data_IF_635890918564
#
_entry.id   IF_635890918564
#
_cell.length_a   1.000
_cell.length_b   1.000
_cell.length_c   1.000
_cell.angle_alpha   90.00
_cell.angle_beta   90.00
_cell.angle_gamma   90.00
#
_symmetry.space_group_name_H-M   'P 1'
#
loop_
_entity.id
_entity.type
_entity.pdbx_description
1 polymer ?
#
# COMPACT_ATOMS: atom_id res chain seq x y z
N UNK A 1 -2.12 -9.12 0.46
CA UNK A 1 -0.97 -8.81 0.45
C UNK A 1 -0.73 -10.61 0.49
N UNK A 2 0.22 -11.36 0.34
CA UNK A 2 1.01 -12.63 0.22
C UNK A 2 2.02 -13.18 0.30
N UNK A 3 2.26 -14.34 0.66
CA UNK A 3 4.12 -14.48 1.27
C UNK A 3 3.89 -16.21 2.09
N UNK A 4 5.17 -16.41 2.17
CA UNK A 4 5.43 -17.74 2.48
C UNK A 4 5.01 -17.88 3.85
N UNK A 5 4.77 -19.50 4.37
CA UNK A 5 4.37 -19.61 5.66
C UNK A 5 5.35 -19.78 6.83
N UNK A 6 6.59 -20.21 6.11
CA UNK A 6 7.89 -19.53 6.64
C UNK A 6 9.00 -18.70 6.57
N UNK A 7 8.09 -17.52 7.31
CA UNK A 7 9.22 -16.14 6.93
C UNK A 7 10.25 -16.51 7.36
N UNK A 8 11.22 -15.30 7.00
CA UNK A 8 12.35 -14.88 8.00
C UNK A 8 12.21 -14.06 9.13
N UNK A 9 12.97 -13.89 9.66
CA UNK A 9 13.05 -13.12 11.41
C UNK A 9 12.18 -11.88 11.30
N UNK A 10 12.80 -11.33 10.38
CA UNK A 10 12.51 -9.96 10.04
C UNK A 10 11.14 -9.45 9.23
N UNK A 11 10.53 -10.91 8.89
CA UNK A 11 9.02 -10.77 8.13
C UNK A 11 7.95 -9.94 8.76
N UNK A 12 7.72 -10.43 9.91
CA UNK A 12 6.82 -9.79 10.76
C UNK A 12 6.79 -7.60 10.85
N UNK A 13 8.64 -7.71 11.15
CA UNK A 13 8.34 -6.04 11.22
C UNK A 13 8.47 -5.42 9.49
N UNK A 14 8.98 -6.29 8.78
CA UNK A 14 8.59 -5.73 7.49
C UNK A 14 7.05 -5.47 6.98
N UNK A 15 6.31 -6.92 7.45
CA UNK A 15 5.06 -6.77 7.15
C UNK A 15 4.42 -5.53 8.04
N UNK A 16 4.85 -5.12 9.31
CA UNK A 16 4.23 -4.07 9.81
C UNK A 16 4.21 -2.57 9.33
N UNK A 17 5.72 -2.59 9.05
CA UNK A 17 5.85 -1.20 8.49
C UNK A 17 5.01 -0.91 6.71
N UNK A 18 5.47 -1.89 6.10
CA UNK A 18 4.42 -1.99 4.57
C UNK A 18 3.29 -1.50 5.18
N UNK A 19 2.25 -2.16 6.14
CA UNK A 19 0.64 -2.24 6.80
C UNK A 19 0.97 -0.82 6.82
N UNK A 20 1.77 -0.12 8.10
CA UNK A 20 1.74 0.83 8.50
C UNK A 20 1.69 1.88 7.56
N UNK A 21 2.22 2.29 6.09
CA UNK A 21 2.20 2.82 5.10
C UNK A 21 1.41 3.35 4.69
N UNK A 22 0.26 2.19 5.16
CA UNK A 22 -1.50 2.75 4.58
C UNK A 22 -2.23 3.33 5.45
N UNK A 23 -1.64 3.84 6.17
CA UNK A 23 -1.95 4.62 7.52
C UNK A 23 -2.69 6.16 6.31
N UNK A 24 -3.63 6.63 6.79
CA UNK A 24 -4.50 7.43 5.89
C UNK A 24 -4.83 7.70 4.77
N UNK A 25 -4.75 6.17 4.39
CA UNK A 25 -5.50 5.65 2.80
C UNK A 25 -6.79 5.23 3.06
N UNK A 26 -7.13 4.68 1.95
CA UNK A 26 -8.67 4.46 1.93
C UNK A 26 -7.86 2.51 1.86
N UNK A 27 -6.99 2.04 1.80
CA UNK A 27 -6.99 0.95 1.60
C UNK A 27 -6.95 0.00 2.79
N UNK A 28 -7.63 -1.22 2.12
CA UNK A 28 -8.41 -2.56 2.84
C UNK A 28 -6.75 -3.42 2.46
N UNK A 29 -6.53 -3.77 4.10
CA UNK A 29 -5.53 -5.01 3.61
C UNK A 29 -6.51 -6.33 3.05
N UNK A 30 -6.36 -7.47 2.17
CA UNK A 30 -6.77 -8.89 2.05
C UNK A 30 -5.55 -9.53 1.91
N UNK A 31 -5.85 -10.79 3.04
CA UNK A 31 -4.73 -11.56 2.91
C UNK A 31 -5.89 -12.76 3.08
N UNK A 32 -5.23 -14.56 3.14
CA UNK A 32 -5.75 -15.39 3.32
C UNK A 32 -5.57 -16.12 4.81
N UNK A 33 -5.27 -15.25 6.04
CA UNK A 33 -4.78 -16.39 7.22
C UNK A 33 -4.37 -16.80 7.16
N UNK A 34 -3.31 -17.34 6.21
CA UNK A 34 -2.23 -18.56 6.35
C UNK A 34 -1.51 -18.16 7.52
N UNK A 35 -0.54 -18.96 8.07
CA UNK A 35 0.72 -19.04 9.16
C UNK A 35 1.59 -17.76 7.95
N UNK A 36 2.44 -17.06 8.97
CA UNK A 36 3.24 -16.02 8.25
C UNK A 36 2.93 -14.82 7.68
N UNK A 37 3.21 -14.65 6.57
CA UNK A 37 2.79 -13.15 5.91
C UNK A 37 1.78 -13.21 5.61
N UNK A 38 0.81 -13.91 5.32
CA UNK A 38 -0.83 -13.25 5.94
C UNK A 38 -1.40 -13.25 6.86
N UNK A 39 -1.42 -13.94 8.22
CA UNK A 39 -1.29 -13.26 10.04
C UNK A 39 -0.71 -12.06 9.97
N UNK A 40 0.73 -12.14 9.92
CA UNK A 40 1.73 -10.56 10.18
C UNK A 40 1.06 -9.88 9.40
N UNK A 41 0.30 -9.55 8.19
CA UNK A 41 -0.10 -8.31 7.53
C UNK A 41 -1.83 -7.92 8.07
N UNK A 42 -2.42 -9.11 8.94
CA UNK A 42 -3.43 -9.14 9.43
C UNK A 42 -3.49 -8.21 11.03
N UNK A 43 -2.35 -8.76 11.38
CA UNK A 43 -1.70 -8.12 12.76
C UNK A 43 -1.42 -6.45 12.86
N UNK A 44 -0.94 -6.66 11.66
CA UNK A 44 -0.31 -5.10 11.21
C UNK A 44 -1.61 -4.71 11.33
N UNK A 45 -2.54 -4.65 10.15
CA UNK A 45 -3.81 -4.23 9.66
C UNK A 45 -4.58 -3.48 10.94
N UNK A 46 -4.22 -4.87 11.96
CA UNK A 46 -5.34 -4.57 13.35
C UNK A 46 -4.98 -3.31 14.65
N UNK A 47 -3.29 -3.67 14.24
CA UNK A 47 -2.49 -2.78 15.19
C UNK A 47 -2.29 -1.40 14.26
N UNK A 48 -2.71 -0.85 13.10
CA UNK A 48 -2.69 0.71 12.62
C UNK A 48 -3.91 0.62 12.47
N UNK A 49 -5.52 0.40 12.94
CA UNK A 49 -6.61 0.45 12.43
C UNK A 49 -6.82 0.20 10.72
N UNK A 50 -6.54 -0.39 10.25
CA UNK A 50 -6.72 -0.47 8.50
C UNK A 50 -7.45 -1.43 8.61
N UNK A 51 -8.57 -1.55 7.85
CA UNK A 51 -9.71 -2.42 7.68
C UNK A 51 -8.74 -3.80 6.96
N UNK A 52 -9.49 -4.85 7.71
CA UNK A 52 -8.93 -6.03 6.85
C UNK A 52 -9.85 -7.23 6.33
N UNK A 53 -9.32 -8.32 5.41
CA UNK A 53 -10.68 -9.22 4.59
C UNK A 53 -9.51 -10.00 4.99
N UNK A 54 -9.91 -11.56 5.62
CA UNK A 54 -9.41 -12.82 5.68
C UNK A 54 -10.17 -13.56 4.35
N UNK A 55 -9.99 -13.94 3.57
CA UNK A 55 -10.51 -14.95 2.77
C UNK A 55 -9.64 -16.32 2.83
N UNK A 56 -10.80 -17.43 3.60
CA UNK A 56 -10.55 -18.71 3.92
C UNK A 56 -10.56 -20.20 2.72
N UNK A 57 -10.26 -20.78 2.69
CA UNK A 57 -10.42 -22.11 1.97
C UNK A 57 -11.53 -23.00 2.82
N UNK A 58 -12.47 -22.76 4.00
CA UNK A 58 -12.86 -23.27 4.29
C UNK A 58 -14.51 -22.76 4.53
N UNK A 59 -15.68 -23.78 4.72
CA UNK A 59 -16.78 -23.02 5.52
C UNK A 59 -16.23 -22.07 6.91
N UNK A 60 -17.65 -21.40 7.17
CA UNK A 60 -17.11 -20.49 8.32
C UNK A 60 -17.54 -20.99 9.70
N UNK A 61 -17.98 -21.83 9.65
CA UNK A 61 -18.24 -23.06 11.09
C UNK A 61 -17.20 -23.94 11.47
N UNK A 62 -16.05 -23.83 9.55
CA UNK A 62 -15.30 -24.93 10.29
C UNK A 62 -13.96 -23.95 11.20
N UNK A 63 -13.93 -25.04 12.16
CA UNK A 63 -12.83 -24.30 13.17
C UNK A 63 -11.48 -23.94 12.62
N UNK A 64 -11.01 -22.82 12.67
CA UNK A 64 -9.52 -21.92 12.37
C UNK A 64 -8.40 -22.79 13.49
N UNK A 65 -7.39 -23.49 12.99
CA UNK A 65 -6.49 -23.91 14.18
C UNK A 65 -5.49 -22.91 14.42
N UNK A 66 -5.81 -23.11 16.10
CA UNK A 66 -4.82 -22.46 16.85
C UNK A 66 -4.63 -21.28 16.66
N UNK A 67 -3.38 -19.90 17.33
CA UNK A 67 -3.44 -18.93 16.94
C UNK A 67 -4.24 -17.83 16.34
N UNK A 68 -4.79 -18.44 14.84
CA UNK A 68 -5.09 -18.51 13.94
C UNK A 68 -6.66 -17.49 14.06
N UNK A 69 -7.19 -18.43 15.22
CA UNK A 69 -8.91 -18.29 15.64
C UNK A 69 -9.14 -17.04 15.98
N UNK A 70 -8.13 -16.33 17.17
CA UNK A 70 -8.15 -15.59 18.00
C UNK A 70 -7.95 -14.21 16.84
N UNK A 71 -6.60 -14.44 15.78
CA UNK A 71 -6.33 -13.22 14.88
C UNK A 71 -8.10 -12.94 14.20
N UNK A 72 -8.47 -14.31 13.60
CA UNK A 72 -10.00 -13.92 13.08
C UNK A 72 -11.45 -13.55 13.96
N UNK A 73 -11.45 -13.71 15.15
CA UNK A 73 -12.10 -13.25 16.17
C UNK A 73 -11.66 -11.87 16.13
N UNK A 74 -10.12 -11.05 16.34
CA UNK A 74 -9.95 -9.85 16.50
C UNK A 74 -10.26 -9.24 14.94
N UNK A 75 -10.02 -9.45 13.71
CA UNK A 75 -10.69 -9.08 12.47
C UNK A 75 -12.16 -9.00 12.42
N UNK A 76 -12.80 -9.98 12.63
CA UNK A 76 -14.37 -9.46 13.21
C UNK A 76 -14.82 -8.07 13.83
N UNK A 77 -14.36 -8.45 15.25
CA UNK A 77 -14.22 -7.50 16.43
C UNK A 77 -13.50 -6.04 16.32
N UNK A 78 -13.02 -5.76 15.15
CA UNK A 78 -12.47 -4.47 14.77
C UNK A 78 -12.99 -3.98 13.53
N UNK A 79 -13.69 -4.45 12.90
CA UNK A 79 -14.83 -4.46 11.96
C UNK A 79 -14.27 -4.71 10.38
N UNK A 80 -13.42 -5.53 10.35
CA UNK A 80 -12.60 -6.29 10.09
C UNK A 80 -13.95 -7.32 9.38
N UNK A 81 -13.56 -8.28 8.11
CA UNK A 81 -14.23 -9.10 7.66
C UNK A 81 -13.67 -10.62 7.37
N UNK A 82 -14.44 -11.86 7.46
CA UNK A 82 -13.98 -13.14 7.39
C UNK A 82 -14.26 -13.40 5.89
N UNK A 83 -13.80 -13.98 4.76
CA UNK A 83 -14.56 -14.59 3.50
C UNK A 83 -14.79 -15.99 3.05
N UNK A 84 -16.03 -16.79 2.63
CA UNK A 84 -15.77 -18.08 2.02
C UNK A 84 -16.56 -17.88 1.09
N UNK A 85 -15.75 -18.80 0.02
CA UNK A 85 -17.12 -19.34 -1.58
C UNK A 85 -17.24 -20.83 -0.83
N UNK A 86 -17.22 -21.54 0.18
CA UNK A 86 -17.33 -22.97 0.37
C UNK A 86 -18.75 -22.70 1.29
N UNK A 87 -19.76 -23.56 1.67
CA UNK A 87 -21.05 -23.58 2.67
C UNK A 87 -20.51 -23.82 3.69
N UNK A 88 -21.39 -23.61 4.59
CA UNK A 88 -20.81 -23.49 6.28
C UNK A 88 -19.67 -24.40 6.66
N UNK A 89 -20.11 -25.30 6.66
CA UNK A 89 -19.58 -26.64 7.12
C UNK A 89 -18.49 -27.30 6.16
N UNK A 90 -18.37 -26.84 5.01
CA UNK A 90 -17.20 -27.46 4.18
C UNK A 90 -16.10 -27.18 4.73
N UNK A 91 -15.35 -28.88 4.82
CA UNK A 91 -13.95 -28.88 5.34
C UNK A 91 -12.77 -28.39 4.65
N UNK A 92 -11.76 -27.85 4.84
CA UNK A 92 -10.80 -27.52 4.22
C UNK A 92 -9.80 -28.32 3.73
N UNK A 93 -9.66 -28.40 2.49
CA UNK A 93 -8.85 -29.56 1.74
C UNK A 93 -7.58 -28.71 0.71
N UNK A 94 -6.43 -29.39 0.85
CA UNK A 94 -5.78 -28.61 -0.21
C UNK A 94 -5.82 -28.18 -1.53
N UNK A 95 -6.43 -28.54 -2.37
CA UNK A 95 -6.80 -28.00 -3.40
C UNK A 95 -7.89 -26.81 -3.42
N UNK A 96 -8.37 -26.88 -2.12
CA UNK A 96 -9.23 -25.10 -1.76
C UNK A 96 -8.03 -24.07 -1.30
N UNK A 97 -7.03 -23.86 -1.26
CA UNK A 97 -6.11 -22.91 -0.94
C UNK A 97 -5.95 -22.59 -2.10
N UNK A 98 -5.57 -23.00 -3.18
CA UNK A 98 -4.88 -22.74 -4.58
C UNK A 98 -6.18 -21.88 -5.07
N UNK A 99 -7.06 -22.42 -5.19
CA UNK A 99 -9.09 -21.88 -5.67
C UNK A 99 -8.83 -20.40 -5.25
N UNK A 100 -8.94 -20.71 -3.64
CA UNK A 100 -9.26 -19.13 -3.23
C UNK A 100 -8.80 -18.17 -3.07
N UNK A 101 -6.99 -18.32 -3.75
CA UNK A 101 -6.14 -17.34 -3.60
C UNK A 101 -7.04 -16.52 -5.01
N UNK A 102 -7.77 -16.90 -5.95
CA UNK A 102 -8.65 -15.75 -6.72
C UNK A 102 -9.61 -15.07 -6.53
N UNK A 103 -10.13 -15.03 -5.21
CA UNK A 103 -10.88 -14.72 -4.42
C UNK A 103 -9.58 -13.36 -4.06
N UNK A 104 -8.79 -13.62 -3.08
CA UNK A 104 -7.85 -12.51 -2.69
C UNK A 104 -7.06 -11.87 -3.84
N UNK A 105 -7.02 -12.31 -4.60
CA UNK A 105 -6.09 -11.53 -6.34
C UNK A 105 -7.30 -10.60 -6.73
N UNK A 106 -8.80 -11.41 -6.97
CA UNK A 106 -9.68 -10.51 -7.64
C UNK A 106 -10.70 -9.27 -6.90
N UNK A 107 -10.47 -9.41 -5.35
CA UNK A 107 -10.75 -8.34 -5.19
C UNK A 107 -10.05 -7.07 -4.17
N UNK A 108 -8.87 -7.40 -5.26
CA UNK A 108 -7.51 -6.26 -4.79
C UNK A 108 -7.14 -5.86 -6.17
N UNK A 109 -6.49 -4.43 -6.08
CA UNK A 109 -6.28 -3.51 -6.96
C UNK A 109 -4.93 -4.12 -7.62
N UNK A 110 -4.25 -4.20 -6.65
CA UNK A 110 -2.73 -4.64 -6.63
C UNK A 110 -2.70 -5.74 -5.76
N UNK A 111 -1.43 -6.87 -6.20
CA UNK A 111 -0.90 -7.65 -4.93
C UNK A 111 0.86 -7.36 -4.92
N UNK A 112 0.75 -7.47 -3.26
CA UNK A 112 2.03 -7.28 -2.98
C UNK A 112 2.44 -8.87 -2.46
N UNK A 113 3.93 -9.40 -2.87
CA UNK A 113 4.55 -10.41 -3.10
C UNK A 113 5.56 -9.79 -2.16
N UNK A 114 6.00 -10.40 -0.47
CA UNK A 114 6.29 -9.77 0.55
C UNK A 114 7.60 -10.95 0.75
N UNK A 115 7.40 -12.68 0.36
CA UNK A 115 8.31 -13.17 0.75
C UNK A 115 7.81 -14.88 0.23
N UNK A 116 8.51 -15.06 -0.73
CA UNK A 116 8.39 -16.58 -1.76
C UNK A 116 9.48 -17.08 -1.53
N UNK A 117 9.77 -18.51 -1.80
CA UNK A 117 10.54 -19.00 -2.24
C UNK A 117 9.92 -19.05 -4.13
N UNK A 118 10.59 -19.96 -5.22
CA UNK A 118 10.65 -19.92 -6.56
C UNK A 118 9.31 -21.05 -6.74
N UNK A 119 8.69 -21.81 -5.97
CA UNK A 119 7.85 -22.78 -5.82
C UNK A 119 6.87 -22.74 -4.66
N UNK A 120 6.94 -21.43 -4.23
CA UNK A 120 6.04 -21.29 -3.25
C UNK A 120 4.19 -21.13 -3.40
N UNK A 121 3.82 -21.31 -2.76
CA UNK A 121 2.01 -21.10 -3.26
C UNK A 121 1.92 -19.42 -3.48
N UNK A 122 2.38 -18.29 -2.54
CA UNK A 122 2.07 -17.02 -2.97
C UNK A 122 2.22 -16.64 -4.15
N UNK A 123 3.22 -17.31 -4.64
CA UNK A 123 3.02 -17.34 -6.34
C UNK A 123 2.25 -17.47 -7.43
N UNK A 124 1.27 -18.33 -7.21
CA UNK A 124 -0.10 -18.98 -7.53
C UNK A 124 -0.67 -17.16 -7.51
N UNK A 125 -0.91 -16.54 -6.43
CA UNK A 125 -1.19 -15.56 -5.78
C UNK A 125 -0.96 -14.22 -7.10
N UNK A 126 0.42 -14.56 -7.23
CA UNK A 126 0.90 -13.38 -7.96
C UNK A 126 0.29 -13.91 -9.17
N UNK A 127 0.80 -14.88 -10.37
CA UNK A 127 0.18 -15.21 -11.01
C UNK A 127 -1.25 -14.88 -11.98
N UNK A 128 -2.36 -14.89 -10.70
CA UNK A 128 -3.51 -14.90 -11.15
C UNK A 128 -3.46 -13.44 -11.08
N UNK A 129 -3.16 -12.48 -10.61
CA UNK A 129 -2.60 -11.08 -10.04
C UNK A 129 -2.43 -10.31 -11.96
N UNK A 130 -1.38 -11.04 -12.39
CA UNK A 130 -0.56 -10.76 -13.46
C UNK A 130 -1.81 -11.04 -14.83
N UNK A 131 -2.63 -12.76 -14.51
CA UNK A 131 -3.35 -12.96 -15.58
C UNK A 131 -4.34 -12.11 -15.38
N UNK A 132 -5.07 -11.17 -14.61
CA UNK A 132 -5.89 -10.52 -14.07
C UNK A 132 -5.68 -8.85 -14.71
N UNK A 133 -4.71 -8.64 -15.20
CA UNK A 133 -3.79 -7.84 -15.93
C UNK A 133 -3.80 -6.60 -14.67
N UNK A 134 -3.74 -6.91 -13.41
CA UNK A 134 -3.42 -6.13 -12.56
C UNK A 134 -1.70 -5.95 -11.90
N UNK A 135 -1.72 -4.89 -10.47
CA UNK A 135 -0.02 -4.55 -10.71
C UNK A 135 0.28 -5.42 -9.16
N UNK A 136 1.11 -5.69 -9.80
CA UNK A 136 1.99 -6.61 -8.86
C UNK A 136 3.15 -5.87 -8.30
N UNK A 137 3.17 -6.15 -7.46
CA UNK A 137 4.57 -5.21 -6.03
C UNK A 137 5.62 -6.70 -5.67
N UNK A 138 6.29 -6.36 -5.71
CA UNK A 138 7.41 -7.48 -4.94
C UNK A 138 8.26 -6.58 -4.40
N UNK A 139 8.53 -7.54 -2.74
CA UNK A 139 9.82 -6.62 -1.78
C UNK A 139 10.99 -7.41 -2.54
N UNK A 140 12.30 -6.68 -2.51
CA UNK A 140 12.91 -7.28 -3.59
C UNK A 140 13.84 -7.84 -1.71
N UNK A 141 14.86 -8.63 -2.20
CA UNK A 141 15.66 -9.02 -0.84
C UNK A 141 16.86 -9.68 -1.40
N UNK A 142 17.79 -9.97 -0.87
CA UNK A 142 18.89 -10.59 -0.52
C UNK A 142 18.88 -11.83 -1.99
N UNK A 143 19.56 -12.03 -2.67
CA UNK A 143 19.88 -12.86 -3.58
C UNK A 143 19.84 -14.12 -3.09
N UNK A 144 20.79 -14.37 -1.98
CA UNK A 144 21.05 -15.62 -2.03
C UNK A 144 19.81 -16.28 -0.79
N UNK A 145 19.06 -15.21 -0.71
CA UNK A 145 17.71 -15.40 0.60
C UNK A 145 16.64 -16.48 -0.34
N UNK A 146 16.87 -17.54 0.06
CA UNK A 146 15.57 -18.45 -0.67
C UNK A 146 14.12 -17.75 -0.27
N UNK A 147 13.68 -17.06 0.57
CA UNK A 147 12.44 -16.42 1.10
C UNK A 147 12.76 -15.73 0.18
N UNK A 148 13.11 -14.45 -0.65
CA UNK A 148 13.41 -13.20 -1.49
C UNK A 148 13.56 -14.22 -2.88
N UNK A 149 13.52 -15.40 -2.80
CA UNK A 149 13.68 -15.70 -4.38
C UNK A 149 12.96 -15.57 -5.13
N UNK A 150 11.43 -15.80 -4.83
CA UNK A 150 10.38 -15.36 -5.45
C UNK A 150 9.90 -14.31 -5.91
N UNK A 151 10.05 -12.90 -5.39
CA UNK A 151 10.28 -11.78 -5.29
C UNK A 151 11.07 -11.29 -6.51
N UNK A 152 12.37 -11.37 -6.36
CA UNK A 152 13.51 -11.07 -7.13
C UNK A 152 13.29 -11.84 -8.28
N UNK A 153 12.36 -13.19 -8.60
CA UNK A 153 12.05 -13.19 -9.70
C UNK A 153 11.34 -12.81 -10.69
N UNK A 154 10.51 -12.57 -10.26
CA UNK A 154 8.98 -11.36 -10.56
C UNK A 154 9.61 -10.13 -11.21
N UNK A 155 10.74 -9.41 -10.43
CA UNK A 155 11.30 -8.48 -10.42
C UNK A 155 12.08 -8.30 -12.13
N UNK A 156 12.81 -9.38 -11.80
CA UNK A 156 14.16 -9.50 -13.32
C UNK A 156 12.80 -9.51 -13.86
N UNK A 157 11.77 -10.15 -14.48
CA UNK A 157 11.30 -10.30 -15.45
C UNK A 157 10.67 -9.39 -15.97
N UNK A 158 11.02 -8.26 -15.21
CA UNK A 158 10.05 -7.00 -15.70
C UNK A 158 8.69 -7.14 -15.29
N UNK A 159 7.87 -7.96 -14.36
CA UNK A 159 6.43 -8.72 -14.25
C UNK A 159 5.97 -7.91 -12.82
N UNK A 160 6.87 -7.60 -11.80
CA UNK A 160 6.56 -6.82 -10.61
C UNK A 160 7.28 -5.40 -10.68
N UNK A 161 6.50 -4.06 -10.19
CA UNK A 161 7.49 -3.33 -10.07
C UNK A 161 7.93 -3.36 -8.02
N UNK A 162 9.18 -3.11 -8.34
CA UNK A 162 9.72 -2.95 -6.85
C UNK A 162 9.10 -1.87 -5.20
N UNK A 163 9.18 -2.41 -4.30
CA UNK A 163 8.82 -1.89 -3.13
C UNK A 163 10.22 -1.56 -2.56
N UNK A 164 11.14 -0.80 -3.09
CA UNK A 164 12.21 -1.12 -1.80
C UNK A 164 12.54 -0.26 -0.45
N UNK A 165 11.24 0.91 -0.49
CA UNK A 165 11.16 1.24 0.63
C UNK A 165 9.71 0.50 1.51
N UNK A 166 9.73 -0.13 2.53
CA UNK A 166 8.24 -0.08 2.69
C UNK A 166 7.42 0.94 3.18
N UNK A 167 7.17 2.07 3.59
CA UNK A 167 6.99 3.11 4.08
C UNK A 167 6.17 4.03 2.57
N UNK A 168 6.85 2.99 1.54
CA UNK A 168 6.25 3.95 -0.07
C UNK A 168 5.46 2.58 -0.77
N UNK A 169 4.74 1.65 -0.21
CA UNK A 169 4.16 1.01 -0.36
C UNK A 169 2.70 1.93 -1.11
N UNK A 170 1.98 2.48 0.02
CA UNK A 170 1.12 3.43 -0.94
C UNK A 170 1.20 4.34 -2.02
N UNK A 171 2.30 4.63 -2.34
CA UNK A 171 2.65 5.99 -3.16
C UNK A 171 2.87 4.77 -4.81
N UNK A 172 3.71 3.86 -4.63
CA UNK A 172 4.06 2.69 -5.92
C UNK A 172 2.78 1.98 -6.08
N UNK A 173 1.72 1.46 -5.00
CA UNK A 173 0.51 1.04 -5.46
C UNK A 173 -0.23 2.07 -6.11
N UNK A 174 -0.18 3.33 -6.10
CA UNK A 174 -0.88 4.23 -6.69
C UNK A 174 -2.26 4.46 -5.61
N UNK A 175 -1.85 4.84 -4.06
CA UNK A 175 -2.98 4.82 -3.26
C UNK A 175 -2.68 5.95 -2.74
N UNK A 176 -3.57 7.01 -2.97
CA UNK A 176 -3.99 8.48 -2.30
C UNK A 176 -4.17 8.60 -0.77
N UNK A 177 -3.48 8.92 0.06
CA UNK A 177 -4.05 9.22 0.99
C UNK A 177 -4.81 10.40 1.69
N UNK A 178 -5.87 9.94 2.17
CA UNK A 178 -6.92 10.96 2.60
C UNK A 178 -6.78 12.09 3.81
N UNK A 179 -6.97 12.73 2.73
CA UNK A 179 -6.47 14.27 3.60
C UNK A 179 -7.84 14.17 4.54
N UNK A 180 -7.28 13.98 6.11
CA UNK A 180 -8.86 14.51 7.25
C UNK A 180 -9.10 16.16 6.77
N UNK A 181 -9.88 16.62 6.28
CA UNK A 181 -10.42 17.78 6.17
C UNK A 181 -10.68 18.29 7.74
N UNK A 182 -10.73 17.40 8.85
CA UNK A 182 -10.77 18.34 10.00
C UNK A 182 -9.57 17.68 10.66
N UNK A 183 -8.31 18.16 10.40
CA UNK A 183 -7.25 18.36 10.75
C UNK A 183 -6.49 19.54 10.26
N UNK A 184 -7.13 20.50 11.55
CA UNK A 184 -5.69 21.90 11.22
C UNK A 184 -4.93 21.48 11.15
N UNK A 185 -4.40 22.71 10.49
CA UNK A 185 -2.54 22.35 10.44
C UNK A 185 -2.08 22.67 11.63
N UNK A 186 -1.43 22.17 12.33
CA UNK A 186 -0.88 22.07 13.60
C UNK A 186 0.45 23.18 13.19
N UNK A 187 0.43 24.74 14.07
CA UNK A 187 0.91 25.39 13.92
C UNK A 187 2.98 24.87 13.28
N UNK A 188 2.74 23.58 14.24
CA UNK A 188 4.22 23.43 14.15
C UNK A 188 4.88 22.70 12.29
N UNK A 189 3.94 22.65 12.13
CA UNK A 189 3.79 22.35 10.28
C UNK A 189 4.70 23.76 9.21
N UNK A 190 4.22 24.66 9.49
CA UNK A 190 4.48 25.77 9.38
C UNK A 190 5.78 26.77 9.59
N UNK A 191 6.33 26.34 10.64
CA UNK A 191 7.56 27.02 11.50
C UNK A 191 8.55 26.09 10.52
N UNK A 192 8.48 24.71 10.39
CA UNK A 192 9.08 23.74 9.78
C UNK A 192 9.34 24.55 8.09
N UNK A 193 8.34 24.60 7.30
CA UNK A 193 8.70 25.56 6.08
C UNK A 193 9.52 26.86 6.08
N UNK A 194 8.98 27.52 7.04
CA UNK A 194 10.28 28.87 7.09
C UNK A 194 11.40 28.75 7.61
N UNK A 195 11.18 27.43 8.05
CA UNK A 195 13.07 27.05 8.44
C UNK A 195 13.82 27.20 7.44
N UNK A 196 13.63 26.93 6.12
CA UNK A 196 15.01 26.91 5.38
C UNK A 196 14.67 29.02 4.63
N UNK A 197 14.21 29.68 5.44
CA UNK A 197 14.87 31.03 5.10
C UNK A 197 14.22 31.54 3.92
N UNK A 198 13.41 31.00 3.31
CA UNK A 198 12.21 31.77 2.19
C UNK A 198 10.93 31.73 2.57
N UNK A 199 10.56 33.29 2.93
CA UNK A 199 9.29 33.85 3.20
C UNK A 199 8.47 33.33 1.80
N UNK A 200 7.80 32.53 2.06
CA UNK A 200 6.83 32.06 0.49
C UNK A 200 5.18 33.06 0.00
N UNK A 201 4.99 33.38 -0.81
CA UNK A 201 3.77 34.11 -0.59
C UNK A 201 2.53 33.24 -0.31
N UNK A 202 1.54 34.80 0.45
CA UNK A 202 0.03 33.73 0.68
C UNK A 202 -0.52 32.59 -0.50
N UNK A 203 0.10 33.10 -2.04
CA UNK A 203 -0.58 32.11 -2.72
C UNK A 203 0.12 31.26 -3.26
N UNK A 204 1.57 31.20 -2.83
CA UNK A 204 2.46 30.06 -2.65
C UNK A 204 1.81 29.01 -1.70
N UNK A 205 1.46 29.44 -0.43
CA UNK A 205 1.54 28.48 0.82
C UNK A 205 0.10 28.00 0.44
N UNK A 206 -1.15 28.71 -0.68
CA UNK A 206 -2.23 28.31 -0.78
C UNK A 206 -2.31 27.36 -1.62
N UNK A 207 -1.87 27.57 -2.72
CA UNK A 207 -1.10 26.33 -3.83
C UNK A 207 -0.89 25.26 -3.27
N UNK A 208 0.09 24.89 -2.70
CA UNK A 208 1.23 24.21 -2.02
C UNK A 208 0.22 23.23 -1.15
N UNK A 209 -0.62 23.82 -0.23
CA UNK A 209 -1.71 23.31 0.40
C UNK A 209 -2.48 22.18 0.03
N UNK A 210 -2.97 23.33 -1.37
CA UNK A 210 -4.00 22.22 -1.75
C UNK A 210 -3.64 20.98 -2.72
N UNK A 211 -2.50 20.97 -3.51
CA UNK A 211 -1.85 19.91 -4.19
C UNK A 211 -0.96 19.77 -3.31
N UNK A 212 -0.23 19.50 -2.05
CA UNK A 212 0.26 18.86 -1.34
C UNK A 212 0.65 17.52 -1.45
N UNK A 213 1.44 16.80 -1.95
CA UNK A 213 1.54 14.71 -2.46
C UNK A 213 1.17 15.09 -3.50
N UNK A 214 0.59 15.42 -4.49
CA UNK A 214 -0.34 15.37 -5.82
C UNK A 214 0.70 15.76 -6.82
N UNK A 215 1.12 14.94 -7.86
CA UNK A 215 1.38 15.65 -9.47
C UNK A 215 0.05 16.18 -9.64
N UNK A 216 0.45 16.94 -10.52
CA UNK A 216 -0.10 18.24 -11.60
C UNK A 216 0.76 18.60 -12.37
N UNK A 217 -0.25 18.23 -13.90
CA UNK A 217 0.33 19.05 -14.71
C UNK A 217 0.12 20.39 -15.15
N UNK A 218 0.82 21.14 -16.09
CA UNK A 218 0.33 22.73 -15.77
C UNK A 218 -0.91 23.31 -16.33
N UNK A 219 -1.68 22.57 -17.35
CA UNK A 219 -3.13 22.95 -17.64
C UNK A 219 -4.08 21.95 -16.47
N UNK A 220 -3.85 20.87 -15.60
CA UNK A 220 -4.72 21.00 -14.40
C UNK A 220 -5.01 22.05 -13.53
N UNK A 221 -3.06 22.54 -13.34
CA UNK A 221 -3.65 23.92 -12.34
C UNK A 221 -4.15 24.57 -13.14
N UNK A 222 -4.10 25.05 -14.32
CA UNK A 222 -4.80 26.33 -14.34
C UNK A 222 -6.23 26.06 -14.55
N UNK A 223 -7.05 24.65 -14.84
CA UNK A 223 -8.31 24.14 -14.91
C UNK A 223 -9.18 24.37 -13.36
N UNK A 224 -7.85 24.21 -12.31
CA UNK A 224 -8.52 23.40 -11.15
C UNK A 224 -8.42 25.58 -10.45
N UNK A 225 -7.19 25.71 -10.42
CA UNK A 225 -7.02 27.37 -9.90
C UNK A 225 -7.44 28.18 -10.56
N UNK A 226 -8.05 29.42 -9.91
CA UNK A 226 -8.33 30.85 -10.68
C UNK A 226 -7.39 32.03 -10.54
N UNK A 227 -6.23 31.32 -10.86
CA UNK A 227 -5.36 31.72 -11.23
C UNK A 227 -5.10 32.47 -12.36
N UNK A 228 -4.55 33.53 -12.70
CA UNK A 228 -4.09 34.11 -14.25
C UNK A 228 -2.94 33.33 -14.76
N UNK A 229 -2.42 32.38 -16.01
CA UNK A 229 -1.69 31.34 -16.04
C UNK A 229 -0.69 31.98 -15.51
N UNK A 230 0.78 33.21 -15.85
CA UNK A 230 1.40 34.25 -15.78
C UNK A 230 1.93 34.23 -14.18
N UNK A 231 0.74 33.64 -12.99
CA UNK A 231 0.94 33.87 -11.46
C UNK A 231 1.38 32.23 -11.21
N UNK A 232 0.27 31.49 -11.83
CA UNK A 232 0.92 30.06 -11.33
C UNK A 232 2.62 29.63 -11.87
N UNK A 233 2.73 30.37 -13.00
CA UNK A 233 4.39 30.28 -13.32
C UNK A 233 5.32 30.81 -12.13
N UNK A 234 5.05 32.13 -11.86
CA UNK A 234 5.56 32.58 -10.43
C UNK A 234 5.43 32.17 -9.27
N UNK A 235 4.27 31.41 -9.13
CA UNK A 235 3.84 30.63 -7.33
C UNK A 235 5.17 28.93 -7.57
N UNK A 236 4.88 28.50 -9.02
CA UNK A 236 5.45 27.50 -8.92
C UNK A 236 6.95 27.38 -9.15
N UNK A 237 7.94 28.53 -9.65
CA UNK A 237 9.04 28.76 -9.64
C UNK A 237 9.21 29.22 -7.88
N UNK A 238 8.47 29.78 -7.51
CA UNK A 238 8.66 30.12 -6.32
C UNK A 238 8.84 29.08 -5.03
N UNK A 239 8.21 28.03 -4.76
CA UNK A 239 8.09 26.44 -4.67
C UNK A 239 9.15 26.00 -5.03
N UNK A 240 9.10 25.75 -6.66
CA UNK A 240 10.47 25.06 -6.85
C UNK A 240 12.13 25.31 -6.17
N UNK A 241 11.88 26.48 -5.88
CA UNK A 241 13.18 27.34 -5.78
C UNK A 241 12.91 27.45 -3.83
N UNK A 242 12.28 26.66 -3.46
CA UNK A 242 11.76 26.70 -2.03
C UNK A 242 12.34 25.10 -1.95
N UNK A 243 12.16 24.07 -3.08
CA UNK A 243 12.41 22.46 -2.72
C UNK A 243 11.06 21.79 -2.59
N UNK A 244 9.53 22.66 -1.99
CA UNK A 244 8.65 22.34 -1.80
C UNK A 244 7.98 21.76 -3.17
N UNK A 245 8.13 21.88 -4.69
CA UNK A 245 8.24 21.15 -5.96
C UNK A 245 9.22 20.69 -6.67
N UNK A 246 8.89 20.19 -7.34
CA UNK A 246 9.68 19.39 -8.18
C UNK A 246 9.48 19.43 -10.09
N UNK A 247 9.85 19.51 -10.75
CA UNK A 247 9.32 19.47 -12.09
C UNK A 247 10.08 18.05 -12.80
N UNK A 248 9.33 17.75 -13.25
CA UNK A 248 9.67 16.21 -13.76
C UNK A 248 9.12 16.54 -15.35
N UNK A 249 9.78 15.86 -16.41
CA UNK A 249 9.38 15.66 -17.74
C UNK A 249 8.13 16.12 -18.11
N UNK A 250 7.96 17.22 -19.28
CA UNK A 250 6.15 17.38 -19.81
C UNK A 250 5.88 18.59 -18.82
N UNK A 251 6.43 19.12 -17.98
CA UNK A 251 5.63 19.90 -17.39
C UNK A 251 4.60 19.78 -16.14
N UNK A 252 5.00 18.24 -15.65
CA UNK A 252 4.43 17.73 -14.31
C UNK A 252 4.97 18.12 -13.28
N UNK A 253 4.66 18.98 -12.24
CA UNK A 253 4.69 19.31 -11.25
C UNK A 253 4.37 18.74 -10.21
N UNK A 254 5.70 18.17 -9.21
CA UNK A 254 5.18 16.97 -8.13
C UNK A 254 5.56 17.71 -6.74
N UNK A 255 4.35 18.09 -5.86
CA UNK A 255 4.06 19.19 -4.74
C UNK A 255 4.74 17.39 -3.72
N UNK A 256 5.99 18.19 -2.95
CA UNK A 256 6.77 17.50 -2.27
C UNK A 256 6.06 17.21 -1.01
N UNK A 257 5.11 16.33 -0.42
CA UNK A 257 4.46 16.15 1.10
C UNK A 257 5.82 16.32 1.97
N UNK A 258 5.98 17.51 2.87
CA UNK A 258 6.61 17.59 4.04
C UNK A 258 6.26 16.27 4.55
N UNK A 259 7.28 15.31 5.12
CA UNK A 259 7.50 14.46 5.52
C UNK A 259 7.31 14.02 7.15
#
# INVERSE_FOLDING_TARGET
MVGTRRPTRNAQELCRRLVKSLQGTRAVVVSGLAQGIDSYCHEAALEFGIPTIAVIAQGLDVAIPGERRELARHIVESGGCIMSEYENDFPAFKGNFPARNRIISGLCRSTVLVQSKLKGGALITADLCLQEKKLLLAIPGDFDSEAAAGPNHYLDQGKAKPVFVPESLYVVAGISKVLNANSEPTATSLSQITAAGCELSTEALTLFKRFNGFRKTFQELQDECNFKSSNILAILTELELSGLVQTQDNYLFYFNGTT
#
